data_IF_672405158457
#
_entry.id   IF_672405158457
#
_cell.length_a   1.000
_cell.length_b   1.000
_cell.length_c   1.000
_cell.angle_alpha   90.00
_cell.angle_beta   90.00
_cell.angle_gamma   90.00
#
_symmetry.space_group_name_H-M   'P 1'
#
loop_
_entity.id
_entity.type
_entity.pdbx_description
1 polymer ?
#
# COMPACT_ATOMS: atom_id res chain seq x y z
N UNK A 1 -19.41 -2.74 -13.28
CA UNK A 1 -18.98 -3.63 -12.03
C UNK A 1 -17.55 -3.44 -12.02
N UNK A 2 -16.64 -3.22 -12.60
CA UNK A 2 -15.28 -2.82 -12.98
C UNK A 2 -14.92 -2.27 -11.51
N UNK A 3 -15.06 -0.61 -11.49
CA UNK A 3 -14.98 0.24 -10.40
C UNK A 3 -15.31 -0.15 -9.24
N UNK A 4 -16.68 -1.23 -9.06
CA UNK A 4 -16.60 -1.91 -7.36
C UNK A 4 -15.66 -2.70 -7.08
N UNK A 5 -15.89 -3.42 -7.86
CA UNK A 5 -14.12 -4.35 -7.72
C UNK A 5 -12.96 -4.11 -7.38
N UNK A 6 -12.11 -2.98 -8.20
CA UNK A 6 -10.94 -1.77 -7.58
C UNK A 6 -11.18 -1.34 -6.64
N UNK A 7 -12.44 -1.12 -6.37
CA UNK A 7 -12.75 -0.77 -4.83
C UNK A 7 -12.54 -1.36 -3.55
N UNK A 8 -13.19 -2.94 -3.69
CA UNK A 8 -13.15 -4.06 -3.43
C UNK A 8 -11.60 -4.44 -3.03
N UNK A 9 -10.70 -4.74 -4.05
CA UNK A 9 -9.07 -4.57 -4.26
C UNK A 9 -8.24 -3.91 -3.25
N UNK A 10 -9.42 -2.35 -3.56
CA UNK A 10 -8.23 -1.13 -2.84
C UNK A 10 -8.42 -1.29 -1.20
N UNK A 11 -9.73 -1.87 -1.06
CA UNK A 11 -9.80 -2.07 0.90
C UNK A 11 -9.22 -3.00 1.74
N UNK A 12 -9.47 -4.19 0.51
CA UNK A 12 -8.95 -5.35 0.43
C UNK A 12 -7.42 -5.41 0.63
N UNK A 13 -6.62 -4.65 0.17
CA UNK A 13 -4.91 -4.41 -0.11
C UNK A 13 -5.30 -3.46 1.42
N UNK A 14 -5.47 -2.64 1.96
CA UNK A 14 -5.31 -1.98 3.58
C UNK A 14 -5.55 -3.13 4.54
N UNK A 15 -6.50 -3.74 4.50
CA UNK A 15 -6.63 -4.75 5.34
C UNK A 15 -5.42 -5.78 4.98
N UNK A 16 -5.53 -5.98 4.26
CA UNK A 16 -3.86 -6.86 4.19
C UNK A 16 -2.71 -6.48 4.67
N UNK A 17 -2.64 -5.23 4.53
CA UNK A 17 -1.14 -4.60 4.72
C UNK A 17 -1.37 -4.48 6.63
N UNK A 18 -2.49 -3.81 6.98
CA UNK A 18 -2.63 -3.73 8.48
C UNK A 18 -2.25 -5.39 8.97
N UNK A 19 -3.09 -6.56 8.62
CA UNK A 19 -2.85 -7.30 9.33
C UNK A 19 -0.86 -7.89 8.92
N UNK A 20 -0.61 -7.97 7.83
CA UNK A 20 0.99 -8.69 7.65
C UNK A 20 1.57 -7.69 8.23
N UNK A 21 1.19 -6.00 8.71
CA UNK A 21 2.47 -5.21 9.14
C UNK A 21 2.04 -5.20 11.17
N UNK A 22 0.88 -6.23 11.36
CA UNK A 22 1.17 -6.33 12.54
C UNK A 22 1.47 -7.96 13.05
N UNK A 23 1.93 -8.49 12.17
CA UNK A 23 2.25 -9.91 12.16
C UNK A 23 3.64 -9.90 13.19
N UNK A 24 3.89 -10.74 13.68
CA UNK A 24 5.79 -10.74 14.82
C UNK A 24 6.48 -11.31 13.31
N UNK A 25 7.54 -10.56 13.32
CA UNK A 25 8.38 -10.50 11.74
C UNK A 25 8.80 -12.38 11.98
N UNK A 26 9.38 -13.04 11.08
CA UNK A 26 9.74 -14.11 10.94
C UNK A 26 11.27 -14.28 11.89
N UNK A 27 11.47 -15.26 12.79
CA UNK A 27 12.24 -15.17 13.50
C UNK A 27 14.01 -15.40 13.17
N UNK A 28 14.43 -15.34 11.61
CA UNK A 28 15.64 -15.53 11.29
C UNK A 28 16.47 -14.33 10.77
N UNK A 29 17.14 -14.57 11.44
CA UNK A 29 18.17 -12.92 11.34
C UNK A 29 18.52 -11.96 10.05
N UNK A 30 18.52 -13.50 8.77
CA UNK A 30 18.26 -12.97 7.23
C UNK A 30 16.82 -12.50 7.16
N UNK A 31 15.82 -12.21 7.65
CA UNK A 31 14.63 -12.05 7.44
C UNK A 31 14.24 -10.45 7.50
N UNK A 32 15.18 -10.14 8.74
CA UNK A 32 15.26 -8.13 8.62
C UNK A 32 14.66 -8.08 7.73
N UNK A 33 15.84 -7.94 6.70
CA UNK A 33 15.50 -7.40 5.25
C UNK A 33 14.39 -7.45 4.15
N UNK A 34 14.01 -9.03 4.21
CA UNK A 34 12.73 -9.55 3.73
C UNK A 34 11.49 -8.62 4.59
N UNK A 35 11.50 -8.33 5.69
CA UNK A 35 10.43 -7.33 6.71
C UNK A 35 10.49 -6.09 5.71
N UNK A 36 11.67 -5.47 5.53
CA UNK A 36 11.37 -3.97 4.46
C UNK A 36 10.51 -4.07 3.22
N UNK A 37 11.41 -5.27 2.58
CA UNK A 37 10.92 -5.02 1.04
C UNK A 37 9.53 -5.46 1.06
N UNK A 38 8.70 -6.47 2.18
CA UNK A 38 7.47 -6.31 2.45
C UNK A 38 6.55 -5.04 2.61
N UNK A 39 7.30 -4.34 3.46
CA UNK A 39 6.44 -2.79 4.20
C UNK A 39 7.01 -2.07 2.55
N UNK A 40 7.98 -2.01 1.66
CA UNK A 40 8.35 -1.01 0.93
C UNK A 40 7.57 -1.83 -0.59
N UNK A 41 6.89 -2.63 -0.90
CA UNK A 41 6.42 -3.27 -1.93
C UNK A 41 4.42 -3.05 -1.96
N UNK A 42 4.11 -3.72 -0.42
CA UNK A 42 3.08 -3.24 0.30
C UNK A 42 2.70 -1.77 0.26
N UNK A 43 3.24 -1.23 0.76
CA UNK A 43 2.77 0.95 0.67
C UNK A 43 2.91 0.90 -0.70
N UNK A 44 4.04 0.31 -1.66
CA UNK A 44 3.54 0.68 -3.25
C UNK A 44 2.35 0.41 -4.08
N UNK A 45 2.31 -0.80 -3.46
CA UNK A 45 1.09 -1.52 -4.12
C UNK A 45 0.01 -1.30 -4.12
N UNK A 46 -0.37 -0.49 -2.45
CA UNK A 46 -1.06 -0.23 -1.70
C UNK A 46 -1.78 1.49 -2.77
N UNK A 47 -0.37 2.23 -2.64
CA UNK A 47 -0.40 3.71 -2.78
C UNK A 47 -1.05 3.85 -4.32
N UNK A 48 -0.56 2.74 -5.55
CA UNK A 48 -0.43 2.89 -6.76
C UNK A 48 -2.02 2.38 -6.64
N UNK A 49 -2.20 1.36 -6.46
CA UNK A 49 -3.52 0.58 -6.35
C UNK A 49 -4.74 2.14 -6.39
N UNK A 50 -4.77 2.76 -5.31
CA UNK A 50 -5.77 3.45 -4.99
C UNK A 50 -5.32 4.55 -5.35
N UNK A 51 -4.27 4.96 -6.36
CA UNK A 51 -4.34 6.49 -7.13
C UNK A 51 -4.56 5.86 -8.63
N UNK A 52 -5.35 4.79 -8.75
CA UNK A 52 -6.15 4.37 -9.81
C UNK A 52 -7.25 5.14 -9.23
N UNK A 53 -8.04 4.93 -8.29
CA UNK A 53 -9.17 5.44 -8.11
C UNK A 53 -9.29 7.27 -7.92
N UNK A 54 -8.46 7.54 -7.38
CA UNK A 54 -8.55 8.63 -7.09
C UNK A 54 -7.27 9.77 -7.08
N UNK A 55 -7.54 10.37 -9.11
CA UNK A 55 -6.43 10.67 -9.83
C UNK A 55 -6.20 12.58 -9.10
N UNK A 56 -7.21 13.29 -9.02
CA UNK A 56 -7.44 14.38 -9.12
C UNK A 56 -6.29 14.76 -7.78
N UNK A 57 -6.46 14.70 -6.81
CA UNK A 57 -5.98 14.60 -5.19
C UNK A 57 -5.19 13.21 -4.96
N UNK A 58 -4.35 13.11 -5.57
CA UNK A 58 -2.99 11.76 -4.98
C UNK A 58 -2.39 12.40 -3.91
N UNK A 59 -2.27 13.32 -3.68
CA UNK A 59 -1.29 14.11 -2.63
C UNK A 59 -1.85 13.72 -1.44
N UNK A 60 -3.61 13.56 -1.35
CA UNK A 60 -3.87 13.61 -0.48
C UNK A 60 -4.02 12.24 0.32
N UNK A 61 -4.22 11.22 -0.91
CA UNK A 61 -4.17 9.89 -0.87
C UNK A 61 -2.39 9.70 -0.27
N UNK A 62 -1.52 10.25 -0.62
CA UNK A 62 -0.01 9.86 -0.31
C UNK A 62 0.16 10.38 1.35
N UNK A 63 -0.65 11.87 1.69
CA UNK A 63 -0.44 12.06 3.01
C UNK A 63 -1.33 10.94 3.84
N UNK A 64 -2.58 10.09 3.61
CA UNK A 64 -3.08 9.57 4.09
C UNK A 64 -2.67 7.67 4.24
N UNK A 65 -1.83 7.28 3.57
CA UNK A 65 -1.17 6.44 3.64
C UNK A 65 0.16 6.44 4.61
N UNK A 66 0.86 7.83 4.04
CA UNK A 66 2.04 7.66 5.46
C UNK A 66 0.96 8.34 6.89
N UNK A 67 0.01 8.37 7.38
CA UNK A 67 -0.59 8.59 8.37
C UNK A 67 -1.07 7.43 9.05
N UNK A 68 -1.37 6.34 7.76
CA UNK A 68 -1.97 4.53 7.86
C UNK A 68 -0.96 4.42 8.43
N UNK A 69 0.76 4.06 7.90
CA UNK A 69 1.96 3.64 8.06
C UNK A 69 2.19 4.05 9.83
N UNK A 70 2.21 5.80 9.86
CA UNK A 70 2.31 5.50 11.54
C UNK A 70 1.62 5.28 12.35
N UNK A 71 0.34 5.39 12.24
CA UNK A 71 -0.46 4.41 13.12
C UNK A 71 -0.30 2.99 13.19
N UNK A 72 0.30 2.38 11.90
CA UNK A 72 0.29 0.69 12.35
C UNK A 72 1.85 0.93 13.05
N UNK A 73 2.89 1.41 12.57
CA UNK A 73 4.28 1.45 13.44
C UNK A 73 3.69 1.52 15.28
N UNK A 74 2.93 2.69 15.25
CA UNK A 74 2.15 3.10 16.67
C UNK A 74 1.85 1.54 17.70
N UNK A 75 1.04 0.90 16.54
CA UNK A 75 -0.30 -0.36 17.31
C UNK A 75 1.20 -1.66 16.95
N UNK A 76 2.21 -1.18 16.21
CA UNK A 76 3.15 -2.31 16.22
C UNK A 76 3.82 -2.70 18.05
N UNK A 77 4.10 -1.32 18.35
CA UNK A 77 4.49 -1.04 19.39
C UNK A 77 4.03 -1.74 21.13
N UNK A 78 2.31 -1.78 20.28
CA UNK A 78 1.54 -2.01 21.63
C UNK A 78 1.33 -3.67 21.27
N UNK A 79 2.03 -4.47 20.32
CA UNK A 79 1.79 -5.91 19.98
C UNK A 79 2.97 -6.43 20.54
N UNK A 80 2.27 -7.74 21.11
CA UNK A 80 3.11 -8.44 21.57
C UNK A 80 3.97 -9.31 20.45
N UNK A 81 5.17 -9.43 20.66
CA UNK A 81 6.45 -9.75 19.98
C UNK A 81 6.56 -9.00 18.27
N UNK A 82 6.50 -8.05 18.50
CA UNK A 82 6.80 -6.92 17.20
C UNK A 82 7.19 -5.85 18.04
N UNK A 83 7.47 -4.60 17.76
CA UNK A 83 8.37 -3.39 17.40
C UNK A 83 7.98 -2.40 17.02
N UNK A 84 8.04 -1.36 17.24
CA UNK A 84 8.35 0.18 16.14
C UNK A 84 9.77 -0.28 15.74
N UNK A 85 9.73 0.38 14.59
CA UNK A 85 11.01 0.18 13.63
C UNK A 85 11.20 1.69 12.69
N UNK A 86 11.89 2.61 12.75
CA UNK A 86 12.23 3.82 12.29
C UNK A 86 12.51 3.22 10.72
N UNK A 87 12.91 2.06 10.43
CA UNK A 87 13.63 1.73 8.80
C UNK A 87 12.25 1.22 8.45
N UNK A 88 10.81 0.59 9.32
CA UNK A 88 9.64 0.23 8.55
C UNK A 88 9.36 1.37 8.21
N UNK A 89 9.39 2.51 9.15
CA UNK A 89 8.58 4.03 8.64
C UNK A 89 9.16 4.40 7.56
N UNK A 90 10.53 3.73 7.13
CA UNK A 90 10.93 4.69 6.31
C UNK A 90 10.90 3.62 4.79
N UNK A 91 10.51 2.30 5.31
CA UNK A 91 9.95 1.43 4.31
C UNK A 91 8.81 1.91 3.25
N UNK A 92 7.89 1.92 4.65
CA UNK A 92 6.49 2.77 4.11
C UNK A 92 6.43 3.49 3.11
N UNK A 93 7.12 4.75 3.66
CA UNK A 93 6.98 6.10 3.38
C UNK A 93 7.71 6.41 1.49
N UNK A 94 8.97 5.57 1.72
CA UNK A 94 9.76 5.09 0.20
C UNK A 94 9.12 4.61 -0.97
N UNK A 95 8.14 3.55 -0.25
CA UNK A 95 7.36 2.33 -0.95
C UNK A 95 5.88 3.14 -1.80
N UNK A 96 5.19 4.20 -0.98
CA UNK A 96 4.18 5.47 -1.04
C UNK A 96 4.39 5.89 -2.04
N UNK A 97 5.95 6.43 -1.71
CA UNK A 97 6.50 7.63 -2.95
C UNK A 97 6.70 6.76 -4.54
N UNK A 98 7.45 5.71 -4.38
CA UNK A 98 7.05 4.54 -5.41
C UNK A 98 6.03 4.53 -6.15
N UNK A 99 4.90 4.19 -5.19
CA UNK A 99 3.60 3.86 -5.62
C UNK A 99 2.83 4.61 -6.60
N UNK A 100 2.93 5.95 -5.76
CA UNK A 100 2.40 7.69 -5.95
C UNK A 100 3.51 8.04 -7.52
N UNK A 101 4.19 7.84 -7.62
CA UNK A 101 5.47 8.16 -9.00
C UNK A 101 4.86 7.39 -9.60
N UNK A 102 4.87 5.84 -9.40
CA UNK A 102 4.45 5.02 -10.32
C UNK A 102 2.82 5.14 -11.41
N UNK A 103 2.07 5.42 -10.33
CA UNK A 103 0.55 6.04 -10.88
C UNK A 103 0.39 7.32 -11.66
N UNK A 104 1.41 7.95 -11.48
CA UNK A 104 1.65 9.27 -11.85
C UNK A 104 2.14 9.19 -13.36
N UNK A 105 3.35 8.20 -13.57
CA UNK A 105 3.87 8.12 -14.63
C UNK A 105 3.17 7.00 -15.59
N UNK A 106 2.75 5.80 -15.18
CA UNK A 106 1.75 5.18 -16.28
C UNK A 106 0.43 5.44 -16.15
N UNK A 107 -0.50 5.10 -17.57
CA UNK A 107 -1.60 5.21 -17.62
C UNK A 107 -2.76 4.33 -16.93
N UNK A 108 -3.86 4.61 -16.37
CA UNK A 108 -4.44 4.67 -15.24
C UNK A 108 -5.82 3.39 -15.77
N UNK A 109 -5.08 2.51 -15.29
CA UNK A 109 -5.42 1.00 -15.56
C UNK A 109 -7.09 0.53 -15.69
N UNK A 110 -7.46 1.26 -14.64
CA UNK A 110 -8.86 1.21 -13.95
C UNK A 110 -9.73 1.31 -15.26
N UNK A 111 -9.22 2.80 -16.00
CA UNK A 111 -9.77 3.91 -17.10
C UNK A 111 -9.50 2.52 -18.08
N UNK A 112 -8.37 1.95 -18.81
CA UNK A 112 -7.77 1.30 -20.07
C UNK A 112 -8.77 0.10 -19.63
N UNK A 113 -8.69 -0.92 -18.47
CA UNK A 113 -9.45 -1.62 -18.63
C UNK A 113 -11.32 -1.65 -18.64
N UNK A 114 -11.80 -0.61 -18.37
CA UNK A 114 -13.18 -0.20 -18.27
C UNK A 114 -13.45 -0.20 -20.14
N UNK A 115 -12.82 0.74 -20.40
CA UNK A 115 -12.93 1.04 -21.80
C UNK A 115 -12.88 0.13 -22.86
N UNK A 116 -12.05 -1.42 -22.58
CA UNK A 116 -12.32 -2.46 -23.34
C UNK A 116 -13.23 -3.30 -23.11
N UNK A 117 -13.45 -3.71 -21.88
CA UNK A 117 -15.17 -4.28 -21.41
C UNK A 117 -16.34 -3.32 -22.01
N UNK A 118 -15.86 -2.13 -22.40
CA UNK A 118 -17.30 -1.36 -23.09
C UNK A 118 -17.22 -1.47 -24.69
N UNK A 119 -16.03 -1.75 -25.28
CA UNK A 119 -15.88 -1.89 -26.85
C UNK A 119 -16.05 -3.53 -27.31
N UNK A 120 -16.28 -4.21 -25.68
CA UNK A 120 -16.81 -5.72 -26.17
C UNK A 120 -18.51 -6.09 -25.77
N UNK A 121 -19.18 -5.61 -25.52
CA UNK A 121 -20.51 -5.49 -25.50
C UNK A 121 -21.30 -4.79 -26.65
#
# INVERSE_FOLDING_TARGET
>A
MIHRLWWACAWLGVFITLLVSLMPPPFSEGAAHTDKIVHLTGYAVLMYWWAQLIVQRRWRLALAVVLFGIVIEGLQGLTPNRQTDALDALANSSGMLIGWLAARLSPNLLQRLGALFVSRG
#
